data_IF_474930044565
#
_entry.id   IF_474930044565
#
_cell.length_a   1.000
_cell.length_b   1.000
_cell.length_c   1.000
_cell.angle_alpha   90.00
_cell.angle_beta   90.00
_cell.angle_gamma   90.00
#
_symmetry.space_group_name_H-M   'P 1'
#
loop_
_entity.id
_entity.type
_entity.pdbx_description
1 polymer ?
#
# COMPACT_ATOMS: atom_id res chain seq x y z
N UNK A 1 10.90 -7.09 9.84
CA UNK A 1 10.93 -6.78 9.22
C UNK A 1 9.67 -5.09 9.12
N UNK A 2 10.01 -4.29 8.65
CA UNK A 2 8.96 -3.17 8.72
C UNK A 2 7.85 -3.60 8.25
N UNK A 3 6.12 -2.76 8.31
CA UNK A 3 5.05 -2.95 7.99
C UNK A 3 4.26 -1.52 7.67
N UNK A 4 4.17 -1.57 6.45
CA UNK A 4 3.16 0.15 6.40
C UNK A 4 2.04 -0.25 6.24
N UNK A 5 0.78 0.58 6.80
CA UNK A 5 -0.42 0.10 6.74
C UNK A 5 -0.99 2.24 6.81
N UNK A 6 -1.91 1.80 6.12
CA UNK A 6 -2.72 2.81 5.93
C UNK A 6 -4.44 2.81 5.56
N UNK A 7 -4.81 3.69 6.30
CA UNK A 7 -6.76 4.05 6.11
C UNK A 7 -7.14 4.90 6.10
N UNK A 8 -8.72 4.60 5.39
CA UNK A 8 -9.30 5.89 4.36
C UNK A 8 -10.47 5.42 4.69
N UNK A 9 -11.71 6.25 4.93
CA UNK A 9 -13.05 5.94 4.54
C UNK A 9 -14.24 6.30 3.98
N UNK A 10 -14.67 4.98 3.31
CA UNK A 10 -15.51 5.98 1.97
C UNK A 10 -16.85 5.74 2.41
N UNK A 11 -17.70 7.03 2.27
CA UNK A 11 -19.28 7.50 2.85
C UNK A 11 -19.98 7.05 2.04
N UNK A 12 -19.90 5.53 1.25
CA UNK A 12 -20.78 4.94 0.81
C UNK A 12 -20.47 3.24 1.48
N UNK A 13 -21.64 2.35 1.21
CA UNK A 13 -21.78 0.87 1.56
C UNK A 13 -21.29 0.23 -0.31
N UNK A 14 -21.43 1.04 -1.26
CA UNK A 14 -21.27 0.49 -2.59
C UNK A 14 -19.83 0.35 -2.84
N UNK A 15 -19.34 -0.88 -2.80
CA UNK A 15 -17.87 -0.79 -3.73
C UNK A 15 -17.46 -0.20 -4.75
N UNK A 16 -18.04 -0.03 -5.64
CA UNK A 16 -18.44 0.77 -7.08
C UNK A 16 -17.51 2.67 -6.59
N UNK A 17 -18.04 2.79 -5.15
CA UNK A 17 -17.72 4.41 -4.40
C UNK A 17 -17.01 4.07 -3.83
N UNK A 18 -16.14 2.96 -3.43
CA UNK A 18 -14.68 2.62 -2.64
C UNK A 18 -13.50 3.42 -3.38
N UNK A 19 -13.37 3.60 -4.94
CA UNK A 19 -12.09 4.25 -5.75
C UNK A 19 -11.56 4.98 -4.97
N UNK A 20 -12.19 6.16 -4.79
CA UNK A 20 -11.58 7.38 -4.18
C UNK A 20 -10.88 7.28 -2.92
N UNK A 21 -11.55 6.35 -1.49
CA UNK A 21 -11.03 5.58 -0.66
C UNK A 21 -10.00 5.01 -0.34
N UNK A 22 -9.90 4.11 -1.62
CA UNK A 22 -8.58 3.09 -2.21
C UNK A 22 -7.42 4.37 -2.64
N UNK A 23 -7.68 4.85 -3.32
CA UNK A 23 -6.57 5.78 -3.88
C UNK A 23 -6.00 6.75 -2.94
N UNK A 24 -6.80 7.14 -2.23
CA UNK A 24 -6.23 7.75 -0.84
C UNK A 24 -5.56 7.09 0.33
N UNK A 25 -5.96 5.96 -0.12
CA UNK A 25 -5.41 5.13 1.58
C UNK A 25 -3.81 4.89 0.74
N UNK A 26 -3.82 4.03 -1.30
CA UNK A 26 -2.26 4.12 -1.47
C UNK A 26 -1.40 5.23 -1.13
N UNK A 27 -1.54 6.55 -1.42
CA UNK A 27 -0.92 7.78 -1.68
C UNK A 27 -0.55 7.82 0.12
N UNK A 28 -1.58 7.71 1.07
CA UNK A 28 -1.24 7.56 2.34
C UNK A 28 -0.12 6.36 2.79
N UNK A 29 -0.28 5.43 2.17
CA UNK A 29 0.78 4.17 2.56
C UNK A 29 1.92 4.53 1.73
N UNK A 30 2.33 4.85 0.45
CA UNK A 30 3.50 5.09 -0.05
C UNK A 30 4.05 6.55 1.02
N UNK A 31 3.31 7.59 1.06
CA UNK A 31 3.68 8.55 1.80
C UNK A 31 4.36 8.07 3.27
N UNK A 32 3.69 7.35 4.18
CA UNK A 32 4.62 6.75 5.19
C UNK A 32 5.86 5.79 4.91
N UNK A 33 5.89 5.13 3.82
CA UNK A 33 6.97 4.75 3.48
C UNK A 33 7.96 5.71 3.54
N UNK A 34 7.60 6.92 3.02
CA UNK A 34 8.64 7.62 2.37
C UNK A 34 9.44 8.21 3.26
N UNK A 35 8.63 8.61 4.29
CA UNK A 35 8.70 9.15 5.54
C UNK A 35 10.50 8.41 6.05
N UNK A 36 9.92 7.15 6.37
CA UNK A 36 10.78 6.14 6.70
C UNK A 36 12.23 5.70 6.26
N UNK A 37 12.44 6.89 5.02
CA UNK A 37 13.34 6.92 4.08
C UNK A 37 13.85 5.78 3.29
N UNK A 38 12.52 4.99 3.07
CA UNK A 38 12.49 4.12 1.82
C UNK A 38 11.94 4.68 0.65
N UNK A 39 12.99 5.02 0.23
CA UNK A 39 12.80 5.27 -1.16
C UNK A 39 12.76 4.71 -2.27
N UNK A 40 11.70 4.06 -2.71
CA UNK A 40 11.69 2.93 -3.69
C UNK A 40 12.08 3.89 -5.02
N UNK A 41 13.03 2.91 -5.89
CA UNK A 41 13.31 3.03 -7.46
C UNK A 41 12.19 2.70 -8.19
N UNK A 42 11.00 2.45 -7.93
CA UNK A 42 9.85 1.71 -7.99
C UNK A 42 8.70 2.67 -7.11
N UNK A 43 8.56 4.34 -7.68
CA UNK A 43 7.42 4.74 -6.41
C UNK A 43 5.94 3.80 -7.01
N UNK A 44 5.66 3.12 -7.79
CA UNK A 44 4.47 2.37 -8.21
C UNK A 44 4.16 1.36 -7.78
N UNK A 45 4.55 0.82 -6.38
CA UNK A 45 4.43 -0.66 -6.25
C UNK A 45 3.83 -1.74 -7.46
N UNK A 46 5.05 -1.33 -8.21
CA UNK A 46 4.96 -2.60 -9.46
C UNK A 46 5.80 -4.31 -8.84
N UNK A 47 4.87 -5.25 -8.62
CA UNK A 47 5.29 -6.27 -8.14
C UNK A 47 5.46 -6.72 -7.03
N UNK A 48 4.74 -5.72 -5.78
CA UNK A 48 4.73 -5.90 -4.24
C UNK A 48 3.09 -6.22 -4.09
N UNK A 49 3.15 -6.94 -3.13
CA UNK A 49 1.82 -7.51 -2.95
C UNK A 49 1.25 -6.69 -1.65
N UNK A 50 0.23 -6.57 -1.60
CA UNK A 50 -0.71 -5.60 -0.84
C UNK A 50 -1.90 -6.13 -0.65
N UNK A 51 -2.17 -6.35 0.90
CA UNK A 51 -2.99 -6.25 1.60
C UNK A 51 -4.09 -5.74 1.80
N UNK A 52 -4.81 -6.14 1.21
CA UNK A 52 -6.39 -5.01 1.26
C UNK A 52 -7.35 -5.70 2.50
N UNK A 53 -8.03 -4.82 3.29
CA UNK A 53 -8.89 -5.16 4.03
C UNK A 53 -10.10 -3.85 4.36
N UNK A 54 -11.32 -4.67 4.34
CA UNK A 54 -12.54 -3.55 4.30
C UNK A 54 -13.30 -3.82 5.22
N UNK A 55 -13.70 -2.76 6.25
CA UNK A 55 -14.44 -3.22 6.94
C UNK A 55 -15.84 -2.39 7.08
N UNK A 56 -17.28 -2.55 7.40
CA UNK A 56 -18.14 -1.81 7.07
C UNK A 56 -17.89 -0.84 8.76
N UNK A 57 -18.46 0.40 8.49
CA UNK A 57 -18.61 1.27 9.00
C UNK A 57 -20.06 2.29 9.16
N UNK A 58 -20.38 3.20 10.48
CA UNK A 58 -21.82 3.67 10.20
C UNK A 58 -22.40 4.19 9.26
N UNK A 59 -21.69 4.83 8.12
CA UNK A 59 -21.71 5.83 6.64
C UNK A 59 -21.16 5.25 5.64
N UNK A 60 -20.51 4.01 5.79
CA UNK A 60 -20.21 3.41 4.36
C UNK A 60 -19.06 2.14 4.98
N UNK A 61 -17.79 2.40 4.27
CA UNK A 61 -16.80 1.36 4.48
C UNK A 61 -15.61 2.48 4.95
N UNK A 62 -14.46 1.28 5.67
CA UNK A 62 -13.34 1.63 5.90
C UNK A 62 -12.26 0.68 5.23
N UNK A 63 -11.66 1.73 4.37
CA UNK A 63 -10.45 0.67 3.65
C UNK A 63 -9.59 0.40 4.43
N UNK A 64 -8.65 -0.87 4.54
CA UNK A 64 -7.16 -0.66 4.84
C UNK A 64 -6.44 -1.26 3.82
N UNK A 65 -5.12 -0.76 3.50
CA UNK A 65 -4.38 -1.32 2.89
C UNK A 65 -2.92 -1.16 4.11
N UNK A 66 -2.41 -2.87 3.71
CA UNK A 66 -1.10 -3.01 4.64
C UNK A 66 -0.47 -3.55 3.52
N UNK A 67 1.26 -3.16 3.54
CA UNK A 67 2.45 -3.76 2.97
C UNK A 67 3.50 -3.94 3.58
N UNK A 68 4.03 -4.52 3.27
CA UNK A 68 5.73 -5.16 4.06
C UNK A 68 6.48 -5.57 2.78
N UNK A 69 7.58 -4.69 2.77
CA UNK A 69 8.32 -4.16 1.43
C UNK A 69 9.07 -5.70 1.60
N UNK A 70 9.40 -6.59 0.38
CA UNK A 70 10.23 -7.33 0.38
C UNK A 70 11.71 -7.09 0.87
N UNK A 71 12.27 -7.59 2.31
CA UNK A 71 13.84 -6.78 1.91
C UNK A 71 14.45 -7.35 0.75
N UNK A 72 14.82 -6.72 -0.10
CA UNK A 72 16.08 -6.73 -1.10
C UNK A 72 17.02 -7.82 -1.14
N UNK A 73 17.34 -8.68 -1.73
CA UNK A 73 18.39 -9.17 -1.42
C UNK A 73 19.02 -8.63 -2.91
N UNK A 74 20.03 -8.25 -2.49
CA UNK A 74 20.67 -7.41 -3.10
C UNK A 74 21.38 -8.38 -4.64
N UNK A 75 20.74 -7.88 -5.64
CA UNK A 75 20.91 -8.65 -6.81
C UNK A 75 22.62 -9.11 -7.15
N UNK A 76 22.66 -10.66 -7.14
CA UNK A 76 23.95 -11.22 -7.22
C UNK A 76 24.19 -10.86 -8.49
N UNK A 77 24.90 -9.43 -9.37
CA UNK A 77 25.65 -9.08 -10.34
C UNK A 77 25.98 -10.43 -10.70
N UNK A 78 25.34 -11.51 -11.85
CA UNK A 78 25.69 -12.47 -12.81
C UNK A 78 26.78 -11.85 -13.82
N UNK A 79 27.74 -12.05 -13.25
CA UNK A 79 28.91 -12.11 -14.04
C UNK A 79 29.05 -12.89 -15.33
N UNK A 80 29.38 -12.26 -16.58
CA UNK A 80 28.97 -13.25 -17.41
C UNK A 80 30.12 -13.94 -17.29
N UNK A 81 30.25 -15.22 -17.93
CA UNK A 81 31.65 -16.43 -18.10
C UNK A 81 31.93 -15.91 -19.56
#
# INVERSE_FOLDING_TARGET
>A
MVSYSALEDASSKNPHDWGRAMATAMTKLLDAARIDGRHFEHEFLYGEELRLRIDENNDGATVKLTWTPADQEPEQEKSPA
#
